data_IF_173172934120
#
_entry.id   IF_173172934120
#
_cell.length_a   1.000
_cell.length_b   1.000
_cell.length_c   1.000
_cell.angle_alpha   90.00
_cell.angle_beta   90.00
_cell.angle_gamma   90.00
#
_symmetry.space_group_name_H-M   'P 1'
#
loop_
_entity.id
_entity.type
_entity.pdbx_description
1 polymer ?
#
# COMPACT_ATOMS: atom_id res chain seq x y z
N UNK A 1 -6.54 -13.51 12.47
CA UNK A 1 -5.51 -12.26 12.74
C UNK A 1 -4.31 -12.40 12.11
N UNK A 2 -3.93 -11.56 11.49
CA UNK A 2 -2.20 -11.38 10.65
C UNK A 2 -1.94 -10.15 10.71
N UNK A 3 -0.63 -10.07 11.29
CA UNK A 3 0.41 -8.67 11.37
C UNK A 3 0.45 -8.33 9.63
N UNK A 4 0.12 -6.70 9.68
CA UNK A 4 0.64 -6.34 8.08
C UNK A 4 1.96 -5.45 8.53
N UNK A 5 2.94 -5.30 7.42
CA UNK A 5 3.82 -4.23 7.78
C UNK A 5 3.99 -3.44 6.41
N UNK A 6 3.93 -1.98 6.88
CA UNK A 6 4.05 -1.01 5.48
C UNK A 6 5.70 -0.71 5.82
N UNK A 7 6.18 -1.14 4.51
CA UNK A 7 7.92 -0.05 4.62
C UNK A 7 7.61 1.18 3.90
N UNK A 8 7.82 1.83 4.22
CA UNK A 8 8.05 3.15 3.83
C UNK A 8 9.48 3.76 3.76
N UNK A 9 10.19 3.39 1.98
CA UNK A 9 11.67 2.60 1.85
C UNK A 9 12.12 4.29 1.27
N UNK A 10 13.32 4.81 1.74
CA UNK A 10 14.07 5.55 0.42
C UNK A 10 14.36 5.96 -0.88
N UNK A 11 13.77 5.87 -1.76
CA UNK A 11 13.58 5.43 -3.01
C UNK A 11 14.97 6.40 -3.85
N UNK A 12 16.19 5.97 -4.38
CA UNK A 12 17.17 6.71 -5.56
C UNK A 12 17.06 6.17 -6.55
N UNK A 13 18.02 6.69 -7.59
CA UNK A 13 18.54 6.00 -8.69
C UNK A 13 19.17 4.62 -9.11
N UNK A 14 19.82 4.26 -8.00
CA UNK A 14 20.29 2.78 -8.10
C UNK A 14 19.68 2.01 -7.36
N UNK A 15 19.08 1.04 -8.43
CA UNK A 15 17.94 -0.14 -8.72
C UNK A 15 18.77 -1.42 -7.58
N UNK A 16 19.93 -1.30 -7.92
CA UNK A 16 20.82 -2.72 -6.63
C UNK A 16 20.87 -2.32 -5.64
N UNK A 17 20.44 -0.62 -5.42
CA UNK A 17 20.68 -0.24 -3.40
C UNK A 17 19.19 -0.51 -3.21
N UNK A 18 18.57 0.03 -3.93
CA UNK A 18 16.82 0.16 -3.51
C UNK A 18 16.40 -1.45 -3.82
N UNK A 19 16.34 -2.87 -4.21
CA UNK A 19 16.41 -4.15 -4.08
C UNK A 19 17.21 -4.27 -2.86
N UNK A 20 18.01 -3.98 -2.56
CA UNK A 20 18.93 -4.17 -1.37
C UNK A 20 18.26 -4.08 -0.10
N UNK A 21 17.71 -2.64 -0.08
CA UNK A 21 17.65 -1.74 1.22
C UNK A 21 15.97 -2.67 1.43
N UNK A 22 14.91 -2.77 0.50
CA UNK A 22 14.07 -3.74 0.13
C UNK A 22 13.93 -4.91 0.80
N UNK A 23 14.77 -5.85 0.49
CA UNK A 23 15.17 -6.96 0.75
C UNK A 23 15.61 -7.02 2.25
N UNK A 24 16.40 -6.30 2.87
CA UNK A 24 16.85 -5.89 4.12
C UNK A 24 15.48 -5.60 5.38
N UNK A 25 14.67 -4.54 4.33
CA UNK A 25 13.31 -4.35 5.74
C UNK A 25 12.31 -4.78 5.41
N UNK A 26 11.74 -6.05 4.63
CA UNK A 26 11.20 -7.40 4.25
C UNK A 26 11.51 -8.28 5.53
N UNK A 27 12.93 -8.73 5.47
CA UNK A 27 13.58 -9.45 6.76
C UNK A 27 13.23 -8.97 8.02
N UNK A 28 13.52 -7.65 8.13
CA UNK A 28 13.31 -7.16 9.64
C UNK A 28 11.63 -6.82 9.88
N UNK A 29 10.37 -6.56 8.70
CA UNK A 29 9.43 -6.89 9.22
C UNK A 29 9.15 -8.05 9.51
N UNK A 30 9.42 -9.48 8.99
CA UNK A 30 9.19 -10.69 8.65
C UNK A 30 9.55 -11.52 10.33
N UNK A 31 10.89 -10.87 10.65
CA UNK A 31 11.18 -10.72 12.06
C UNK A 31 10.35 -10.83 12.90
N UNK A 32 9.88 -9.52 12.73
CA UNK A 32 8.95 -8.58 14.06
C UNK A 32 7.68 -9.46 13.42
N UNK A 33 7.42 -10.33 12.81
CA UNK A 33 6.10 -11.18 12.60
C UNK A 33 5.22 -10.84 11.97
N UNK A 34 5.39 -9.84 10.87
CA UNK A 34 4.60 -9.53 9.94
C UNK A 34 4.18 -10.66 8.54
N UNK A 35 3.02 -11.29 8.41
CA UNK A 35 2.55 -12.11 7.79
C UNK A 35 2.53 -11.04 6.27
N UNK A 36 1.70 -10.39 5.98
CA UNK A 36 2.04 -9.36 4.86
C UNK A 36 2.34 -8.19 4.99
N UNK A 37 3.04 -7.78 3.65
CA UNK A 37 4.28 -7.07 4.06
C UNK A 37 3.81 -6.35 2.27
N UNK A 38 3.74 -5.18 2.33
CA UNK A 38 3.93 -4.02 1.42
C UNK A 38 5.09 -3.20 0.82
N UNK A 39 5.56 -3.26 0.11
CA UNK A 39 6.34 -1.78 -0.57
C UNK A 39 5.73 -0.82 -1.19
N UNK A 40 6.50 0.28 -1.17
CA UNK A 40 5.95 1.32 -1.92
C UNK A 40 5.49 1.40 -2.91
N UNK A 41 4.74 2.68 -4.28
CA UNK A 41 4.96 3.01 -5.15
C UNK A 41 6.57 3.48 -5.53
N UNK A 42 6.97 2.44 -6.88
CA UNK A 42 8.09 2.53 -7.30
C UNK A 42 9.31 2.43 -6.40
N UNK A 43 9.00 1.24 -5.88
CA UNK A 43 10.19 1.06 -4.62
C UNK A 43 11.79 0.83 -5.39
N UNK A 44 11.45 0.19 -6.56
CA UNK A 44 12.96 -0.22 -7.36
C UNK A 44 13.44 1.18 -8.21
N UNK A 45 13.17 2.73 -8.11
CA UNK A 45 12.90 3.43 -9.20
C UNK A 45 12.85 4.67 -8.82
N UNK A 46 13.71 6.06 -9.56
CA UNK A 46 12.76 7.25 -9.11
C UNK A 46 11.27 7.30 -9.78
N UNK A 47 10.63 8.23 -9.22
CA UNK A 47 8.86 8.45 -9.17
C UNK A 47 9.41 9.57 -10.43
N UNK A 48 9.01 9.44 -11.53
CA UNK A 48 8.98 10.11 -12.80
C UNK A 48 8.20 9.44 -14.44
N UNK A 49 7.82 9.96 -14.85
CA UNK A 49 7.03 9.60 -16.28
C UNK A 49 8.77 9.54 -17.00
N UNK A 50 9.43 10.23 -17.08
CA UNK A 50 11.06 10.26 -17.47
C UNK A 50 11.65 9.05 -17.53
N UNK A 51 11.19 8.43 -16.32
CA UNK A 51 12.43 7.17 -15.42
C UNK A 51 11.42 5.69 -15.86
N UNK A 52 10.32 5.99 -16.27
CA UNK A 52 9.71 4.48 -16.51
C UNK A 52 9.56 3.54 -17.60
N UNK A 53 10.12 4.35 -18.85
CA UNK A 53 11.04 3.40 -20.08
C UNK A 53 12.38 2.94 -19.81
N UNK A 54 12.97 3.79 -18.95
CA UNK A 54 14.40 3.22 -18.72
C UNK A 54 14.54 2.16 -17.73
N UNK A 55 13.68 2.24 -16.48
CA UNK A 55 13.32 1.22 -15.46
C UNK A 55 12.66 0.20 -15.28
N UNK A 56 11.44 0.10 -16.86
CA UNK A 56 10.80 -0.67 -16.63
C UNK A 56 11.57 -2.33 -17.06
N UNK A 57 10.35 -3.11 -16.53
CA UNK A 57 11.17 -4.57 -16.61
C UNK A 57 10.24 -5.27 -16.82
N UNK A 58 10.61 -6.59 -17.67
CA UNK A 58 9.41 -7.77 -18.43
C UNK A 58 8.53 -8.29 -16.63
N UNK A 59 7.67 -9.06 -16.53
CA UNK A 59 7.21 -9.14 -15.65
C UNK A 59 6.93 -10.77 -16.39
N UNK A 60 6.80 -11.55 -15.75
CA UNK A 60 7.80 -11.95 -14.58
C UNK A 60 9.22 -12.25 -14.21
N UNK A 61 9.81 -11.49 -15.69
CA UNK A 61 11.97 -12.57 -15.68
C UNK A 61 12.10 -11.14 -14.88
N UNK A 62 11.90 -9.69 -14.82
CA UNK A 62 12.82 -8.53 -14.71
C UNK A 62 13.26 -8.95 -13.24
N UNK A 63 15.01 -8.42 -12.98
CA UNK A 63 15.45 -8.44 -12.09
C UNK A 63 14.39 -7.83 -10.55
N UNK A 64 13.82 -7.41 -10.38
CA UNK A 64 12.58 -7.06 -9.40
C UNK A 64 11.64 -7.97 -9.09
N UNK A 65 11.05 -8.47 -10.38
CA UNK A 65 10.39 -9.92 -9.85
C UNK A 65 11.29 -10.93 -8.89
N UNK A 66 12.43 -11.30 -9.46
CA UNK A 66 13.32 -12.13 -9.11
C UNK A 66 13.82 -11.81 -7.65
N UNK A 67 13.74 -10.23 -7.64
CA UNK A 67 13.92 -10.04 -5.79
C UNK A 67 13.12 -10.38 -4.85
N UNK A 68 11.70 -10.05 -5.75
CA UNK A 68 10.21 -10.34 -4.56
C UNK A 68 10.21 -11.43 -4.25
N UNK A 69 10.39 -12.61 -5.55
CA UNK A 69 9.88 -13.60 -5.10
C UNK A 69 11.13 -14.56 -4.05
N UNK A 70 12.20 -14.04 -4.15
CA UNK A 70 13.43 -14.29 -3.39
C UNK A 70 13.12 -13.83 -2.15
N UNK A 71 12.51 -12.57 -2.16
CA UNK A 71 12.46 -11.80 -0.34
C UNK A 71 11.03 -12.58 -0.16
N UNK A 72 9.96 -13.01 -0.76
CA UNK A 72 8.95 -13.74 -0.48
C UNK A 72 8.77 -15.05 0.25
N UNK A 73 9.96 -15.78 -0.29
CA UNK A 73 9.88 -17.47 0.00
C UNK A 73 10.92 -17.86 0.88
N UNK A 74 12.04 -16.29 1.24
CA UNK A 74 12.89 -16.49 2.21
C UNK A 74 12.26 -16.51 3.44
N UNK A 75 11.40 -15.21 3.35
CA UNK A 75 11.13 -14.78 4.88
C UNK A 75 9.45 -15.32 4.95
N UNK A 76 8.70 -16.27 4.08
CA UNK A 76 7.84 -16.83 4.25
C UNK A 76 6.56 -15.59 4.22
N UNK A 77 6.75 -14.88 3.80
CA UNK A 77 5.50 -13.89 4.09
C UNK A 77 5.22 -13.74 2.41
N UNK A 78 3.73 -12.97 2.35
CA UNK A 78 3.18 -12.18 1.33
C UNK A 78 3.39 -10.89 1.42
N UNK A 79 4.30 -10.72 0.32
CA UNK A 79 4.57 -9.63 -0.42
C UNK A 79 4.06 -8.92 -1.35
N UNK A 80 3.60 -7.84 -1.03
CA UNK A 80 2.50 -7.00 -1.86
C UNK A 80 4.20 -5.82 -2.57
N UNK A 81 3.89 -6.40 -4.11
CA UNK A 81 4.53 -5.23 -5.06
C UNK A 81 3.91 -4.05 -4.94
N UNK A 82 4.69 -3.00 -4.96
CA UNK A 82 4.62 -1.51 -4.74
C UNK A 82 4.62 -0.94 -6.37
N UNK A 83 5.14 -1.60 -7.63
CA UNK A 83 4.87 -1.62 -9.05
C UNK A 83 3.75 -1.70 -9.25
N UNK A 84 2.70 -0.33 -9.57
CA UNK A 84 1.38 -0.24 -10.66
C UNK A 84 1.55 0.17 -11.06
N UNK A 85 1.80 -1.18 -12.69
CA UNK A 85 1.73 -0.19 -14.11
C UNK A 85 0.24 -1.11 -15.00
N UNK A 86 -0.99 -0.68 -14.12
CA UNK A 86 -2.34 -1.05 -14.34
C UNK A 86 -3.44 -0.46 -13.99
N UNK A 87 -4.19 -0.87 -14.40
CA UNK A 87 -5.68 0.49 -14.59
C UNK A 87 -5.89 -0.66 -13.18
N UNK A 88 -6.75 -0.35 -11.80
CA UNK A 88 -7.20 -1.37 -11.12
C UNK A 88 -8.71 -0.32 -11.23
N UNK A 89 -9.92 -1.18 -11.18
CA UNK A 89 -11.05 -0.56 -11.12
C UNK A 89 -11.39 -1.36 -9.85
N UNK A 90 -11.42 -0.74 -8.40
CA UNK A 90 -11.75 -1.63 -7.66
C UNK A 90 -13.05 -1.76 -6.90
N UNK A 91 -13.65 -3.28 -7.04
CA UNK A 91 -14.91 -3.50 -6.48
C UNK A 91 -14.87 -3.88 -5.10
N UNK A 92 -15.18 -3.30 -4.35
CA UNK A 92 -15.38 -3.76 -3.05
C UNK A 92 -16.42 -4.96 -2.44
N UNK A 93 -15.74 -5.73 -3.35
CA UNK A 93 -17.06 -7.24 -3.30
C UNK A 93 -16.56 -7.85 -0.97
N UNK A 94 -16.28 -9.01 -1.34
CA UNK A 94 -15.71 -9.45 -0.36
C UNK A 94 -14.50 -9.13 0.33
N UNK A 95 -13.78 -8.18 -0.38
CA UNK A 95 -12.70 -7.32 0.16
C UNK A 95 -12.96 -7.05 1.46
N UNK A 96 -11.98 -7.12 2.14
CA UNK A 96 -11.58 -7.34 4.09
C UNK A 96 -10.46 -6.16 3.95
N UNK A 97 -9.73 -5.67 3.07
CA UNK A 97 -8.48 -5.15 3.44
C UNK A 97 -7.84 -4.64 1.22
N UNK A 98 -7.93 -3.30 1.68
CA UNK A 98 -7.29 -2.75 0.33
C UNK A 98 -5.64 -2.04 0.73
N UNK A 99 -4.91 -2.38 0.43
CA UNK A 99 -3.36 -1.98 0.03
C UNK A 99 -3.32 -1.28 -1.19
N UNK A 100 -2.72 0.78 -0.89
CA UNK A 100 -2.52 0.94 -1.97
C UNK A 100 -1.09 1.78 -2.01
N UNK A 101 -0.24 0.94 -2.68
CA UNK A 101 0.96 1.55 -2.91
C UNK A 101 0.76 3.04 -3.66
N UNK A 102 1.48 4.13 -3.19
CA UNK A 102 1.10 5.60 -3.92
C UNK A 102 2.36 6.17 -3.33
N UNK A 103 2.39 7.03 -4.26
CA UNK A 103 3.10 8.70 -3.82
C UNK A 103 2.62 9.67 -4.26
N UNK A 104 2.17 10.46 -2.96
CA UNK A 104 1.21 11.56 -3.05
C UNK A 104 2.76 12.91 -3.03
N UNK A 105 2.33 13.95 -3.43
CA UNK A 105 3.17 14.98 -3.33
C UNK A 105 2.95 16.33 -2.23
N UNK A 106 3.55 17.11 -2.16
CA UNK A 106 3.66 18.09 -0.99
C UNK A 106 2.26 19.23 -1.08
N UNK A 107 1.52 19.17 -2.37
CA UNK A 107 0.54 19.51 -2.53
C UNK A 107 -1.02 19.11 -2.29
N UNK A 108 -0.92 17.28 -2.76
CA UNK A 108 -1.86 16.43 -2.39
C UNK A 108 -1.69 15.53 -1.43
N UNK A 109 -0.61 15.55 -0.86
CA UNK A 109 -0.56 14.80 0.25
C UNK A 109 -1.44 15.30 1.51
N UNK A 110 -0.67 16.55 1.87
CA UNK A 110 -1.75 17.03 3.10
C UNK A 110 -3.23 17.49 2.66
N UNK A 111 -3.77 17.73 1.86
CA UNK A 111 -4.86 17.96 1.31
C UNK A 111 -5.84 16.78 1.28
N UNK A 112 -5.21 15.39 0.89
CA UNK A 112 -6.04 14.07 0.19
C UNK A 112 -5.43 12.85 0.64
N UNK A 113 -4.49 12.88 0.89
CA UNK A 113 -3.93 11.26 1.31
C UNK A 113 -4.98 10.80 2.40
N UNK A 114 -4.56 11.35 3.62
CA UNK A 114 -5.39 10.73 4.03
C UNK A 114 -7.10 10.61 4.40
N UNK A 115 -7.45 11.81 3.66
CA UNK A 115 -8.88 11.72 3.91
C UNK A 115 -9.64 10.76 2.93
N UNK A 116 -8.88 10.44 1.32
CA UNK A 116 -9.25 9.47 0.84
C UNK A 116 -8.99 7.95 1.21
N UNK A 117 -8.24 7.88 2.13
CA UNK A 117 -7.43 6.71 2.76
C UNK A 117 -8.78 6.56 3.75
N UNK A 118 -9.15 6.96 4.53
CA UNK A 118 -10.21 7.22 5.57
C UNK A 118 -11.47 7.02 4.63
N UNK A 119 -11.79 7.42 3.98
CA UNK A 119 -13.26 7.50 2.90
C UNK A 119 -13.30 5.79 2.79
N UNK A 120 -12.59 5.50 1.96
CA UNK A 120 -12.43 4.37 1.35
C UNK A 120 -12.65 3.53 2.53
N UNK A 121 -12.01 3.15 3.66
CA UNK A 121 -11.61 2.49 4.83
C UNK A 121 -13.82 2.70 5.32
N UNK A 122 -14.10 3.69 5.87
CA UNK A 122 -15.49 3.76 6.34
C UNK A 122 -16.57 3.47 5.29
N UNK A 123 -15.93 4.07 4.10
CA UNK A 123 -17.54 3.92 2.40
C UNK A 123 -17.82 2.38 2.48
N UNK A 124 -16.64 1.62 2.53
CA UNK A 124 -16.79 -0.08 2.48
C UNK A 124 -16.62 -0.78 3.74
N UNK A 125 -16.63 -0.26 4.51
CA UNK A 125 -16.54 -1.14 6.23
C UNK A 125 -15.52 -1.98 5.58
N UNK A 126 -14.50 -1.82 5.46
CA UNK A 126 -12.76 -2.31 5.36
C UNK A 126 -11.56 -1.68 5.77
N UNK A 127 -10.21 -2.60 6.18
CA UNK A 127 -9.11 -1.86 6.05
C UNK A 127 -8.50 -1.49 4.84
N UNK A 128 -8.30 -0.38 5.33
CA UNK A 128 -7.32 0.41 4.23
C UNK A 128 -5.62 0.85 4.48
N UNK A 129 -4.93 0.19 3.37
CA UNK A 129 -3.31 0.71 3.72
C UNK A 129 -3.05 1.51 2.52
N UNK A 130 -2.16 2.57 2.96
CA UNK A 130 -1.74 2.84 2.07
C UNK A 130 -0.18 3.48 2.20
N UNK A 131 0.67 2.85 1.15
CA UNK A 131 2.27 3.03 1.57
C UNK A 131 2.74 3.76 0.30
N UNK A 132 3.48 4.88 0.79
CA UNK A 132 4.25 5.71 0.31
C UNK A 132 5.67 5.38 1.05
N UNK A 133 6.24 5.97 -0.42
CA UNK A 133 7.87 6.22 -0.63
C UNK A 133 8.13 7.26 0.87
N UNK A 134 9.37 7.09 1.42
CA UNK A 134 9.77 8.38 2.14
C UNK A 134 9.90 9.26 1.50
N UNK A 135 10.02 10.63 2.06
CA UNK A 135 10.30 11.86 1.91
C UNK A 135 11.78 12.04 0.99
N UNK A 136 11.94 12.53 0.24
CA UNK A 136 13.38 12.89 -0.55
C UNK A 136 13.11 14.05 -0.72
N UNK A 137 13.76 15.18 0.23
CA UNK A 137 13.40 16.72 -0.43
C UNK A 137 14.14 16.88 -2.25
N UNK A 138 15.57 15.87 -2.76
CA UNK A 138 16.54 15.92 -3.88
C UNK A 138 15.89 15.50 -4.75
N UNK A 139 14.33 14.94 -4.67
CA UNK A 139 13.74 14.09 -5.63
C UNK A 139 13.46 14.86 -6.66
N UNK A 140 12.93 14.86 -7.63
CA UNK A 140 12.04 15.64 -8.57
C UNK A 140 10.76 15.55 -8.75
N UNK A 141 10.13 14.42 -7.92
CA UNK A 141 9.09 14.24 -6.92
C UNK A 141 8.99 13.81 -5.76
N UNK A 142 8.74 15.03 -5.03
CA UNK A 142 8.99 14.63 -3.62
C UNK A 142 8.08 14.28 -3.10
N UNK A 143 7.97 12.65 -2.48
CA UNK A 143 7.08 12.35 -1.92
C UNK A 143 5.99 12.80 -0.71
N UNK A 144 4.99 12.80 -0.19
CA UNK A 144 4.59 13.21 1.16
C UNK A 144 4.67 12.30 2.08
N UNK A 145 5.16 10.57 1.84
CA UNK A 145 5.31 10.16 2.82
C UNK A 145 3.86 9.84 3.37
N UNK A 146 3.92 9.48 4.93
CA UNK A 146 2.69 9.21 5.63
C UNK A 146 2.03 8.00 5.18
N UNK A 147 3.09 6.88 5.08
CA UNK A 147 2.16 5.60 5.06
C UNK A 147 0.99 5.27 6.43
N UNK A 148 0.17 4.68 6.10
CA UNK A 148 -1.08 4.81 7.29
C UNK A 148 -1.47 3.31 6.94
N UNK A 149 -2.36 2.69 7.93
CA UNK A 149 -3.31 2.04 8.11
C UNK A 149 -4.57 2.57 8.53
N UNK A 150 -5.67 2.31 8.28
CA UNK A 150 -6.66 2.61 8.36
C UNK A 150 -7.88 1.94 8.93
N UNK A 151 -8.77 1.20 9.92
CA UNK A 151 -10.09 0.79 10.77
C UNK A 151 -10.91 0.37 9.49
N UNK A 152 -11.88 -0.14 9.96
CA UNK A 152 -12.91 -0.46 9.02
C UNK A 152 -14.57 0.77 9.52
N UNK A 153 -13.59 1.48 10.85
CA UNK A 153 -14.39 2.62 11.35
C UNK A 153 -13.57 4.20 10.90
N UNK A 154 -12.53 4.25 9.86
CA UNK A 154 -12.07 5.27 9.58
C UNK A 154 -11.15 5.73 10.22
N UNK A 155 -10.64 4.81 11.19
CA UNK A 155 -9.73 5.45 12.06
C UNK A 155 -8.34 4.94 12.02
N UNK A 156 -7.39 5.67 12.27
CA UNK A 156 -6.21 6.02 11.72
C UNK A 156 -5.46 4.99 12.82
N UNK A 157 -5.07 3.75 12.23
CA UNK A 157 -4.40 2.67 13.77
C UNK A 157 -2.62 2.57 13.73
N UNK A 158 -2.24 3.58 12.34
CA UNK A 158 -0.72 3.31 12.30
C UNK A 158 -0.66 4.19 11.38
N UNK A 159 0.29 5.52 11.81
CA UNK A 159 1.08 5.87 10.75
C UNK A 159 2.34 6.20 11.09
N UNK A 160 2.97 6.62 9.59
CA UNK A 160 4.13 6.98 9.01
C UNK A 160 4.66 8.76 9.37
N UNK A 161 5.75 8.62 9.87
CA UNK A 161 6.04 10.59 9.42
C UNK A 161 6.22 10.51 8.10
N UNK A 162 7.69 11.40 7.91
CA UNK A 162 7.96 10.99 6.39
C UNK A 162 9.37 10.67 6.37
N UNK A 163 10.33 10.17 6.91
CA UNK A 163 11.69 9.11 7.01
C UNK A 163 10.96 7.78 6.40
N UNK A 164 12.53 7.16 6.41
CA UNK A 164 12.78 5.45 6.45
C UNK A 164 12.04 5.31 7.30
N UNK A 165 11.14 4.29 7.60
CA UNK A 165 10.79 3.69 8.52
C UNK A 165 9.53 2.05 8.49
N UNK A 166 9.26 1.38 9.25
CA UNK A 166 8.26 0.06 8.86
C UNK A 166 7.21 0.42 9.98
N UNK A 167 5.92 0.76 10.16
CA UNK A 167 4.78 0.78 10.48
C UNK A 167 4.08 -0.62 10.03
N UNK A 168 3.77 -1.38 11.58
CA UNK A 168 2.82 -2.14 11.72
C UNK A 168 1.12 -2.29 12.36
N UNK A 169 0.49 -2.88 12.01
CA UNK A 169 -0.86 -3.59 12.83
C UNK A 169 -1.07 -4.85 12.88
N UNK A 170 -1.89 -5.19 13.39
CA UNK A 170 -2.59 -6.65 13.80
C UNK A 170 -4.12 -5.94 12.52
N UNK A 171 -4.47 -7.09 11.65
CA UNK A 171 -5.41 -6.72 11.23
C UNK A 171 -6.22 -7.89 11.90
N UNK A 172 -7.63 -7.66 12.10
CA UNK A 172 -8.59 -8.39 12.53
C UNK A 172 -9.85 -8.08 11.63
N UNK A 173 -9.84 -9.82 10.72
CA UNK A 173 -10.89 -9.45 9.41
C UNK A 173 -12.34 -9.76 10.33
N UNK A 174 -12.03 -10.71 11.65
CA UNK A 174 -13.70 -10.48 12.49
C UNK A 174 -14.10 -8.62 12.56
N UNK A 175 -13.16 -8.25 12.63
CA UNK A 175 -13.57 -6.56 13.56
C UNK A 175 -14.39 -6.02 12.09
N UNK A 176 -14.02 -6.45 10.92
CA UNK A 176 -14.79 -6.19 9.68
C UNK A 176 -15.87 -6.35 10.08
N UNK A 177 -16.60 -7.70 10.06
CA UNK A 177 -17.48 -8.42 9.84
C UNK A 177 -18.64 -7.56 11.28
N UNK A 178 -17.91 -7.45 12.32
CA UNK A 178 -18.68 -6.90 13.50
C UNK A 178 -19.30 -5.11 13.14
N UNK A 179 -18.41 -4.31 12.11
CA UNK A 179 -18.78 -2.94 11.17
C UNK A 179 -19.46 -3.35 10.87
N UNK A 180 -19.34 -4.33 9.78
CA UNK A 180 -20.88 -4.40 8.68
C UNK A 180 -21.74 -5.04 9.65
N UNK A 181 -22.04 -5.35 10.01
CA UNK A 181 -23.24 -5.73 10.97
C UNK A 181 -24.10 -4.85 12.12
N UNK A 182 -22.89 -3.98 12.42
CA UNK A 182 -23.41 -2.66 13.35
C UNK A 182 -23.90 -1.71 12.44
N UNK A 183 -23.29 -1.07 11.26
CA UNK A 183 -24.26 -0.45 10.47
C UNK A 183 -24.18 -1.28 8.94
N UNK A 184 -25.10 -1.35 8.68
CA UNK A 184 -25.29 -2.25 7.27
C UNK A 184 -25.60 -2.14 5.99
N UNK A 185 -24.85 -1.00 5.74
CA UNK A 185 -24.61 0.18 4.28
C UNK A 185 -25.19 -0.81 2.83
N UNK A 186 -24.30 -1.77 3.11
CA UNK A 186 -24.36 -2.78 1.82
C UNK A 186 -26.01 -3.43 1.80
N UNK A 187 -26.50 -3.44 2.66
CA UNK A 187 -27.97 -4.01 2.46
C UNK A 187 -28.91 -2.93 2.24
N UNK A 188 -28.09 -1.53 2.36
CA UNK A 188 -29.34 -0.71 2.43
C UNK A 188 -29.03 0.38 0.88
N UNK A 189 -28.19 -0.15 0.11
CA UNK A 189 -28.20 0.20 -1.18
C UNK A 189 -29.31 0.06 -2.08
N UNK A 190 -29.22 1.32 -3.11
CA UNK A 190 -30.60 1.08 -4.21
C UNK A 190 -30.23 0.78 -4.87
N UNK A 191 -30.45 -0.48 -5.08
CA UNK A 191 -29.58 -0.90 -6.96
C UNK A 191 -30.84 -1.01 -7.98
N UNK A 192 -31.66 -0.66 -7.27
CA UNK A 192 -33.05 -0.50 -7.79
C UNK A 192 -33.15 1.10 -8.76
N UNK A 193 -32.26 2.05 -7.88
CA UNK A 193 -32.62 3.33 -8.28
C UNK A 193 -31.00 3.47 -8.90
N UNK A 194 -29.39 2.71 -8.79
CA UNK A 194 -28.37 2.97 -9.57
C UNK A 194 -27.74 1.51 -9.24
N UNK A 195 -27.14 1.24 -10.62
CA UNK A 195 -25.90 0.13 -10.34
C UNK A 195 -24.49 1.01 -10.76
N UNK A 196 -23.85 0.44 -10.39
CA UNK A 196 -22.45 0.37 -10.62
C UNK A 196 -21.73 -0.79 -11.97
N UNK A 197 -21.91 -0.26 -13.19
CA UNK A 197 -21.66 -0.79 -14.11
C UNK A 197 -20.08 -0.81 -14.45
N UNK A 198 -19.71 -2.40 -14.71
CA UNK A 198 -17.98 -2.53 -15.08
C UNK A 198 -18.26 -1.82 -16.13
N UNK A 199 -16.89 -0.82 -15.91
CA UNK A 199 -16.38 -0.34 -17.49
C UNK A 199 -15.69 -0.93 -18.16
#
# INVERSE_FOLDING_TARGET
MFKLALIQLKVGRDKTLNLANASKAVATAASNGANVISLPECFNSPYGTGYFAEYAESVPQGPSCNALQSMASKNKVFLIDGELLGKTQLYAGDCRLIIYPGAFNMTTGPAHWELLARARALDNQLYVAVNSPARDPDAEYVAWGHSSIIDPWGRVISKAGVEEEIIYADINLAYVDEVRQSIPVHTQKRNDIYKLSRA
#
